data_IF_490534457401
#
_entry.id   IF_490534457401
#
_cell.length_a   1.000
_cell.length_b   1.000
_cell.length_c   1.000
_cell.angle_alpha   90.00
_cell.angle_beta   90.00
_cell.angle_gamma   90.00
#
_symmetry.space_group_name_H-M   'P 1'
#
loop_
_entity.id
_entity.type
_entity.pdbx_description
1 polymer ?
#
# COMPACT_ATOMS: atom_id res chain seq x y z
N UNK A 1 28.27 48.21 -13.45
CA UNK A 1 28.51 46.62 -12.78
C UNK A 1 27.07 46.35 -12.50
N UNK A 2 26.46 45.32 -13.19
CA UNK A 2 25.17 44.72 -12.69
C UNK A 2 25.77 43.00 -12.41
N UNK A 3 26.03 42.93 -11.06
CA UNK A 3 25.31 41.12 -10.78
C UNK A 3 24.52 40.54 -11.01
N UNK A 4 24.28 40.04 -11.73
CA UNK A 4 23.38 39.15 -11.85
C UNK A 4 23.52 37.50 -10.84
N UNK A 5 22.62 38.05 -9.90
CA UNK A 5 22.01 36.33 -9.25
C UNK A 5 21.69 35.81 -9.37
N UNK A 6 21.78 34.61 -10.37
CA UNK A 6 21.26 33.37 -10.79
C UNK A 6 20.37 32.86 -9.69
N UNK A 7 19.25 32.79 -9.09
CA UNK A 7 18.30 31.60 -8.50
C UNK A 7 18.18 30.11 -9.44
N UNK A 8 19.10 29.40 -9.17
CA UNK A 8 18.99 28.45 -9.45
C UNK A 8 17.79 27.23 -8.68
N UNK A 9 17.17 27.38 -9.80
CA UNK A 9 16.00 26.27 -9.55
C UNK A 9 16.49 24.63 -9.40
N UNK A 10 16.50 24.67 -7.75
CA UNK A 10 16.73 23.07 -7.66
C UNK A 10 15.61 22.67 -7.23
N UNK A 11 14.35 22.28 -7.92
CA UNK A 11 13.00 21.51 -7.77
C UNK A 11 13.10 20.43 -8.67
N UNK A 12 13.87 20.50 -9.49
CA UNK A 12 13.42 19.29 -10.94
C UNK A 12 14.07 17.88 -10.24
N UNK A 13 15.20 17.74 -9.78
CA UNK A 13 16.14 16.82 -9.59
C UNK A 13 15.36 15.95 -8.35
N UNK A 14 14.93 16.21 -7.56
CA UNK A 14 14.27 15.59 -6.39
C UNK A 14 13.23 13.81 -6.50
N UNK A 15 12.41 14.79 -7.51
CA UNK A 15 11.61 13.12 -8.10
C UNK A 15 11.83 12.55 -8.59
N UNK A 16 13.16 12.94 -9.43
CA UNK A 16 13.05 11.65 -10.25
C UNK A 16 14.68 10.85 -9.81
N UNK A 17 15.21 11.58 -8.97
CA UNK A 17 16.06 10.63 -7.77
C UNK A 17 15.31 10.05 -6.70
N UNK A 18 13.85 10.13 -6.72
CA UNK A 18 13.49 9.37 -5.66
C UNK A 18 12.75 8.01 -6.44
N UNK A 19 12.55 8.12 -7.85
CA UNK A 19 11.82 7.03 -8.53
C UNK A 19 12.86 6.02 -8.77
N UNK A 20 14.23 6.44 -8.95
CA UNK A 20 15.48 6.00 -9.68
C UNK A 20 15.71 5.17 -8.19
N UNK A 21 15.43 5.60 -7.21
CA UNK A 21 16.06 4.79 -5.80
C UNK A 21 15.06 4.15 -5.59
N UNK A 22 13.66 4.31 -5.19
CA UNK A 22 12.61 3.15 -5.48
C UNK A 22 12.65 1.77 -6.33
N UNK A 23 13.32 1.94 -7.46
CA UNK A 23 13.37 0.85 -9.00
C UNK A 23 14.86 0.27 -8.45
N UNK A 24 15.69 0.62 -7.69
CA UNK A 24 16.96 0.44 -7.23
C UNK A 24 16.83 -0.67 -6.27
N UNK A 25 17.82 -1.91 -6.99
CA UNK A 25 18.01 -2.96 -5.66
C UNK A 25 18.56 -2.36 -4.15
N UNK A 26 19.23 -1.17 -4.14
CA UNK A 26 19.23 -0.24 -3.03
C UNK A 26 18.42 0.60 -2.77
N UNK A 27 17.40 0.47 -2.88
CA UNK A 27 15.77 1.29 -2.07
C UNK A 27 16.17 0.78 -0.91
N UNK A 28 16.52 1.99 0.02
CA UNK A 28 15.84 1.99 1.33
C UNK A 28 15.18 1.38 2.20
N UNK A 29 13.99 1.60 1.98
CA UNK A 29 12.63 1.58 2.15
C UNK A 29 12.31 -0.40 1.88
N UNK A 30 11.59 -0.75 2.92
CA UNK A 30 11.26 -2.16 3.13
C UNK A 30 9.93 -2.87 3.48
N UNK A 31 9.37 -3.55 2.84
CA UNK A 31 8.20 -4.28 3.48
C UNK A 31 8.67 -5.17 4.70
N UNK A 32 8.05 -5.16 5.83
CA UNK A 32 7.96 -6.56 7.06
C UNK A 32 6.78 -6.70 6.76
N UNK A 33 6.55 -8.24 7.14
CA UNK A 33 5.39 -8.92 7.22
C UNK A 33 5.80 -9.99 8.37
N UNK A 34 4.70 -9.66 9.37
CA UNK A 34 4.45 -10.72 10.27
C UNK A 34 3.44 -11.31 10.43
N UNK A 35 3.04 -13.07 10.27
CA UNK A 35 2.31 -13.24 10.86
C UNK A 35 2.52 -13.58 12.27
N UNK A 36 1.15 -13.58 13.30
CA UNK A 36 0.61 -13.75 14.52
C UNK A 36 -0.15 -15.16 14.70
N UNK A 37 -0.02 -15.46 15.68
CA UNK A 37 -1.08 -16.14 16.46
C UNK A 37 -1.95 -15.47 17.10
N UNK A 38 -2.73 -16.27 16.99
CA UNK A 38 -4.31 -15.73 17.28
C UNK A 38 -4.74 -13.99 16.55
N UNK A 39 -5.54 -13.65 17.31
CA UNK A 39 -5.80 -11.93 16.44
C UNK A 39 -5.36 -10.96 17.10
N UNK A 40 -4.62 -11.32 17.93
CA UNK A 40 -3.52 -10.32 18.75
C UNK A 40 -2.00 -10.31 18.53
N UNK A 41 -0.89 -8.89 18.94
CA UNK A 41 0.30 -8.99 18.94
C UNK A 41 1.60 -9.60 19.86
N UNK A 42 1.03 -10.52 20.44
CA UNK A 42 1.40 -10.83 21.49
C UNK A 42 2.38 -12.33 21.22
N UNK A 43 1.92 -13.36 20.23
CA UNK A 43 3.01 -14.13 19.62
C UNK A 43 3.04 -13.98 18.16
N UNK A 44 3.91 -14.29 17.91
CA UNK A 44 4.47 -13.80 16.33
C UNK A 44 5.30 -15.74 16.23
N UNK A 45 4.23 -15.88 14.74
CA UNK A 45 4.76 -17.43 14.45
C UNK A 45 5.54 -16.93 13.12
N UNK A 46 5.81 -15.82 12.07
CA UNK A 46 6.73 -15.67 11.27
C UNK A 46 6.47 -13.98 10.98
N UNK A 47 8.28 -14.35 10.71
CA UNK A 47 8.58 -12.73 10.11
C UNK A 47 9.54 -12.66 8.80
N UNK A 48 8.85 -11.72 8.41
CA UNK A 48 10.04 -11.63 6.75
C UNK A 48 9.94 -10.10 6.79
N UNK A 49 10.92 -10.11 6.08
CA UNK A 49 11.54 -8.87 5.35
C UNK A 49 11.99 -8.60 3.95
N UNK A 50 10.96 -7.88 3.19
CA UNK A 50 11.26 -7.67 1.82
C UNK A 50 12.12 -6.46 1.29
N UNK A 51 13.15 -6.78 0.50
CA UNK A 51 13.74 -6.13 0.06
C UNK A 51 14.18 -5.91 -1.41
N UNK A 52 15.09 -4.22 -1.85
CA UNK A 52 15.43 -4.47 -2.90
C UNK A 52 14.04 -3.53 -3.66
N UNK A 53 13.88 -3.62 -5.17
CA UNK A 53 13.08 -2.31 -5.50
C UNK A 53 11.72 -2.58 -5.03
N UNK A 54 10.93 -1.54 -5.59
CA UNK A 54 9.57 -2.12 -5.22
C UNK A 54 9.08 -2.87 -5.81
N UNK A 55 9.36 -2.86 -6.64
CA UNK A 55 8.30 -4.31 -7.43
C UNK A 55 9.21 -5.05 -7.40
N UNK A 56 10.37 -5.67 -6.69
CA UNK A 56 10.78 -7.19 -5.95
C UNK A 56 10.13 -7.47 -5.13
N UNK A 57 9.84 -6.38 -4.11
CA UNK A 57 9.29 -5.69 -2.92
C UNK A 57 7.91 -6.41 -3.10
N UNK A 58 7.08 -5.87 -4.26
CA UNK A 58 5.99 -5.89 -4.44
C UNK A 58 5.98 -7.62 -4.54
N UNK A 59 6.72 -8.35 -6.04
CA UNK A 59 6.13 -9.75 -5.84
C UNK A 59 6.65 -10.97 -5.13
N UNK A 60 7.76 -10.22 -4.05
CA UNK A 60 7.93 -11.10 -2.97
C UNK A 60 6.47 -11.24 -2.18
N UNK A 61 6.35 -9.85 -1.46
CA UNK A 61 5.18 -9.61 -0.56
C UNK A 61 3.15 -10.53 -1.43
N UNK A 62 3.59 -10.56 -2.79
CA UNK A 62 2.21 -10.70 -3.53
C UNK A 62 2.42 -12.17 -3.19
N UNK A 63 3.46 -12.90 -3.84
CA UNK A 63 4.36 -14.16 -2.96
C UNK A 63 3.45 -15.32 -1.66
N UNK A 64 4.01 -14.54 -0.53
CA UNK A 64 3.83 -14.64 0.69
C UNK A 64 2.16 -14.77 0.85
N UNK A 65 1.44 -13.40 -0.05
CA UNK A 65 0.03 -13.70 0.42
C UNK A 65 -0.73 -14.19 -0.59
N UNK A 66 -0.08 -14.63 -1.58
CA UNK A 66 -0.57 -15.77 -2.28
C UNK A 66 -0.74 -17.38 -1.72
N UNK A 67 0.71 -17.25 -1.04
CA UNK A 67 0.52 -19.23 -0.20
C UNK A 67 0.02 -18.74 1.16
N UNK A 68 -0.41 -18.06 1.77
CA UNK A 68 -1.56 -17.70 2.63
C UNK A 68 -2.99 -18.14 2.75
N UNK A 69 -2.84 -17.57 1.39
CA UNK A 69 -4.59 -17.53 0.37
C UNK A 69 -4.77 -18.42 -0.55
N UNK A 70 -3.91 -19.66 -0.36
CA UNK A 70 -4.29 -20.85 -0.78
C UNK A 70 -5.44 -21.56 -1.13
N UNK A 71 -6.15 -21.66 0.37
CA UNK A 71 -7.52 -21.92 0.85
C UNK A 71 -8.86 -20.55 -0.25
N UNK A 72 -8.36 -19.62 -0.59
CA UNK A 72 -9.17 -19.03 -0.84
C UNK A 72 -9.81 -18.02 -0.23
N UNK A 73 -9.38 -17.99 1.07
CA UNK A 73 -10.01 -17.57 2.86
C UNK A 73 -10.44 -15.74 2.29
N UNK A 74 -9.42 -15.25 1.32
CA UNK A 74 -9.40 -13.95 1.05
C UNK A 74 -9.86 -13.42 0.24
N UNK A 75 -10.59 -12.79 -0.84
CA UNK A 75 -11.02 -12.31 -2.29
C UNK A 75 -9.32 -11.66 -2.80
N UNK A 76 -8.97 -12.32 -3.65
CA UNK A 76 -7.66 -12.17 -4.15
C UNK A 76 -7.40 -10.98 -4.62
N UNK A 77 -8.46 -10.15 -5.54
CA UNK A 77 -8.32 -9.33 -5.75
C UNK A 77 -7.82 -7.81 -4.36
N UNK A 78 -8.42 -8.43 -3.45
CA UNK A 78 -8.98 -7.40 -2.17
C UNK A 78 -7.10 -7.66 -1.80
N UNK A 79 -6.48 -8.56 -2.04
CA UNK A 79 -4.97 -8.76 -1.26
C UNK A 79 -4.20 -8.02 -1.90
N UNK A 80 -4.41 -8.01 -3.45
CA UNK A 80 -3.28 -7.27 -4.60
C UNK A 80 -3.82 -6.05 -4.29
N UNK A 81 -5.35 -5.62 -4.61
CA UNK A 81 -5.13 -4.04 -4.48
C UNK A 81 -4.55 -3.29 -3.21
N UNK A 82 -4.92 -4.05 -2.39
CA UNK A 82 -4.83 -3.20 -0.83
C UNK A 82 -3.16 -3.17 -1.15
N UNK A 83 -2.14 -4.41 -1.64
CA UNK A 83 -0.79 -4.15 -1.34
C UNK A 83 -0.14 -3.06 -2.12
N UNK A 84 -0.70 -3.29 -3.46
CA UNK A 84 -0.53 -2.22 -4.50
C UNK A 84 -0.99 -0.59 -3.91
N UNK A 85 -1.94 -0.24 -3.66
CA UNK A 85 -2.24 1.03 -3.21
C UNK A 85 -1.53 0.88 -1.95
N UNK A 86 -0.96 0.29 -1.32
CA UNK A 86 -0.01 0.48 0.02
C UNK A 86 1.29 1.31 -0.43
N UNK A 87 1.98 0.24 -1.62
CA UNK A 87 3.43 1.25 -1.86
C UNK A 87 3.05 2.01 -2.99
N UNK A 88 1.87 2.32 -3.85
CA UNK A 88 1.74 3.08 -4.45
C UNK A 88 1.17 4.89 -3.88
N UNK A 89 0.65 5.13 -2.80
CA UNK A 89 0.22 6.11 -2.06
C UNK A 89 1.17 6.33 -0.52
N UNK A 90 2.28 5.37 -0.81
CA UNK A 90 3.53 5.80 0.56
C UNK A 90 3.33 6.96 0.48
N UNK A 91 4.11 7.29 1.62
CA UNK A 91 4.76 8.54 1.72
C UNK A 91 6.36 8.27 1.75
N UNK A 92 7.34 8.21 0.82
CA UNK A 92 8.48 8.02 0.92
C UNK A 92 9.77 8.82 1.42
N UNK A 93 8.89 9.89 2.38
CA UNK A 93 10.05 10.61 3.17
C UNK A 93 10.09 10.11 4.18
N UNK A 94 8.91 9.20 4.59
CA UNK A 94 9.38 8.50 6.26
C UNK A 94 10.15 7.43 6.00
N UNK A 95 10.75 7.05 6.83
CA UNK A 95 12.17 5.96 6.73
C UNK A 95 11.65 4.56 7.69
N UNK A 96 10.44 4.21 8.03
CA UNK A 96 9.98 3.14 8.29
C UNK A 96 9.19 2.21 7.30
N UNK A 97 9.30 1.19 7.62
CA UNK A 97 8.58 -0.14 6.99
C UNK A 97 7.30 0.13 6.48
N UNK A 98 6.99 -0.36 5.17
CA UNK A 98 5.35 -0.54 5.34
C UNK A 98 4.89 -2.04 5.67
N UNK A 99 4.04 -2.13 6.47
CA UNK A 99 3.69 -3.50 7.50
C UNK A 99 2.62 -3.95 6.82
N UNK A 100 2.71 -4.90 6.86
CA UNK A 100 1.58 -6.67 6.22
C UNK A 100 1.74 -7.02 7.72
N UNK A 101 0.38 -7.41 8.62
CA UNK A 101 0.04 -8.03 9.86
C UNK A 101 -0.79 -8.95 9.38
N UNK A 102 -0.64 -10.29 9.77
CA UNK A 102 -1.35 -11.29 9.39
C UNK A 102 -2.04 -12.33 10.52
N UNK A 103 -2.91 -11.99 10.75
CA UNK A 103 -3.81 -12.43 11.84
C UNK A 103 -4.71 -13.52 11.66
N UNK A 104 -5.49 -14.11 12.76
CA UNK A 104 -6.03 -15.69 12.70
C UNK A 104 -7.25 -15.00 11.73
N UNK A 105 -8.12 -14.41 12.09
CA UNK A 105 -9.33 -13.64 11.44
C UNK A 105 -9.34 -12.70 10.40
N UNK A 106 -8.45 -11.97 10.51
CA UNK A 106 -8.06 -10.76 9.39
C UNK A 106 -6.22 -9.99 9.24
N UNK A 107 -6.36 -9.73 7.95
CA UNK A 107 -4.85 -9.16 7.76
C UNK A 107 -4.74 -7.68 7.33
N UNK A 108 -4.07 -6.60 7.67
CA UNK A 108 -3.53 -5.30 7.92
C UNK A 108 -2.75 -5.21 7.34
N UNK A 109 -2.68 -3.90 6.26
CA UNK A 109 -1.49 -3.61 5.39
C UNK A 109 -1.22 -2.14 5.98
N UNK A 110 -0.22 -1.34 6.30
CA UNK A 110 -0.52 -0.69 7.01
C UNK A 110 0.95 0.42 6.15
N UNK A 111 1.10 1.59 5.36
CA UNK A 111 1.61 2.36 4.46
C UNK A 111 1.89 3.55 5.65
N UNK A 112 2.96 4.04 5.48
CA UNK A 112 3.41 5.59 6.24
C UNK A 112 3.07 6.53 5.49
N UNK A 113 2.10 7.35 6.33
CA UNK A 113 1.87 8.83 5.26
C UNK A 113 -0.10 8.68 5.37
N UNK A 114 -0.16 9.87 6.20
CA UNK A 114 -1.95 9.97 5.93
C UNK A 114 -1.67 10.26 4.56
N UNK A 115 -3.60 10.81 4.65
CA UNK A 115 -4.24 11.22 3.63
C UNK A 115 -3.39 13.34 3.00
N UNK A 116 -3.06 12.73 1.59
CA UNK A 116 -3.11 14.04 1.33
C UNK A 116 -3.77 14.98 1.57
N UNK A 117 -3.03 16.38 1.79
CA UNK A 117 -3.62 17.56 2.39
C UNK A 117 -5.06 17.83 1.77
N UNK A 118 -5.96 18.21 2.48
CA UNK A 118 -7.04 18.08 1.87
C UNK A 118 -8.26 17.36 1.37
N UNK A 119 -7.56 15.83 1.70
CA UNK A 119 -8.43 14.25 1.23
C UNK A 119 -8.52 14.25 2.77
N UNK A 120 -10.38 13.63 2.65
CA UNK A 120 -10.93 12.58 3.21
C UNK A 120 -10.65 11.28 2.90
N UNK A 121 -11.59 10.64 3.97
CA UNK A 121 -11.99 9.37 3.67
C UNK A 121 -13.03 9.03 2.37
N UNK A 122 -14.04 9.65 2.57
CA UNK A 122 -15.24 9.73 1.62
C UNK A 122 -14.63 10.07 0.51
N UNK A 123 -13.56 11.09 0.35
CA UNK A 123 -13.00 11.24 -1.10
C UNK A 123 -12.51 10.15 -1.65
N UNK A 124 -11.77 9.18 -0.77
CA UNK A 124 -11.14 8.02 -1.51
C UNK A 124 -12.58 7.00 -1.80
N UNK A 125 -13.54 6.87 -0.95
CA UNK A 125 -14.53 5.91 -1.29
C UNK A 125 -15.12 6.56 -2.65
N UNK A 126 -15.27 8.23 -2.95
CA UNK A 126 -15.90 8.57 -4.26
C UNK A 126 -14.53 8.44 -5.38
N UNK A 127 -13.62 7.67 -4.93
CA UNK A 127 -12.79 7.82 -6.12
C UNK A 127 -11.52 8.54 -6.75
N UNK A 128 -11.58 9.59 -5.55
CA UNK A 128 -10.10 10.65 -5.73
C UNK A 128 -9.44 10.22 -5.38
N UNK A 129 -8.18 10.45 -6.49
CA UNK A 129 -6.48 9.93 -6.62
C UNK A 129 -5.99 11.11 -6.56
N UNK A 130 -5.28 11.18 -5.24
CA UNK A 130 -4.29 12.40 -5.67
C UNK A 130 -2.45 11.66 -5.33
N UNK A 131 -1.86 10.78 -6.06
CA UNK A 131 -0.69 10.13 -5.79
C UNK A 131 0.85 11.27 -5.11
N UNK A 132 0.87 10.68 -4.40
CA UNK A 132 2.24 11.78 -3.97
C UNK A 132 3.28 11.39 -4.95
N UNK A 133 3.77 10.06 -5.47
CA UNK A 133 4.80 10.19 -6.51
C UNK A 133 3.82 9.37 -7.97
N UNK A 134 3.42 10.70 -8.62
CA UNK A 134 2.71 10.51 -9.74
C UNK A 134 3.46 9.56 -11.11
N UNK A 135 4.71 9.24 -10.69
CA UNK A 135 5.76 8.80 -11.60
C UNK A 135 5.57 7.42 -11.17
N UNK A 136 5.41 6.98 -10.33
CA UNK A 136 5.44 5.61 -9.58
C UNK A 136 3.91 4.64 -9.84
N UNK A 137 2.83 5.99 -9.74
CA UNK A 137 1.68 5.47 -10.07
C UNK A 137 1.09 5.06 -11.77
N UNK A 138 1.99 6.33 -12.57
CA UNK A 138 2.36 5.61 -13.48
C UNK A 138 2.75 4.33 -14.33
N UNK A 139 3.90 4.29 -13.80
CA UNK A 139 4.59 2.89 -14.48
C UNK A 139 4.00 1.90 -13.22
N UNK A 140 3.19 1.70 -11.95
CA UNK A 140 2.43 0.79 -11.87
C UNK A 140 1.15 0.75 -12.93
N UNK A 141 0.75 1.81 -13.66
CA UNK A 141 -0.80 1.32 -14.10
C UNK A 141 0.00 0.71 -15.51
N UNK A 142 0.94 1.43 -15.86
CA UNK A 142 1.86 0.93 -17.57
C UNK A 142 2.15 -0.35 -17.08
N UNK A 143 2.58 -1.13 -16.11
CA UNK A 143 2.96 -2.96 -15.83
C UNK A 143 1.44 -3.26 -15.77
N UNK A 144 0.30 -2.93 -15.70
CA UNK A 144 -1.18 -3.63 -15.42
C UNK A 144 -1.26 -3.85 -14.01
N UNK A 145 -0.68 -3.56 -12.85
CA UNK A 145 -0.64 -3.61 -11.49
C UNK A 145 -1.37 -3.12 -11.26
N UNK A 146 -2.19 -1.48 -11.49
CA UNK A 146 -3.63 -1.05 -11.34
C UNK A 146 -3.95 -0.68 -12.40
N UNK A 147 -5.39 -0.52 -12.28
CA UNK A 147 -5.58 0.03 -13.77
C UNK A 147 -5.82 1.97 -13.78
N UNK A 148 -7.24 2.31 -13.23
CA UNK A 148 -7.10 3.93 -13.03
C UNK A 148 -6.76 4.08 -11.72
N UNK A 149 -6.31 5.13 -11.39
CA UNK A 149 -6.35 5.60 -10.26
C UNK A 149 -7.96 5.98 -9.82
N UNK A 150 -7.76 5.72 -8.27
CA UNK A 150 -9.00 5.93 -7.34
C UNK A 150 -9.79 4.82 -7.43
N UNK A 151 -9.54 3.73 -8.46
CA UNK A 151 -10.72 2.15 -8.42
C UNK A 151 -10.48 1.52 -7.77
N UNK A 152 -9.36 1.31 -7.04
CA UNK A 152 -8.62 -0.04 -6.29
C UNK A 152 -9.42 0.07 -5.03
N UNK A 153 -9.70 1.31 -3.73
CA UNK A 153 -10.25 0.66 -2.96
C UNK A 153 -11.98 0.52 -2.90
N UNK A 154 -12.46 0.98 -4.49
CA UNK A 154 -14.03 0.43 -4.70
C UNK A 154 -13.77 -1.28 -4.92
N UNK A 155 -12.95 -1.66 -5.18
CA UNK A 155 -12.51 -2.98 -6.57
C UNK A 155 -12.69 -3.46 -4.98
N UNK A 156 -11.71 -3.60 -4.03
CA UNK A 156 -11.42 -3.93 -2.70
C UNK A 156 -12.97 -3.88 -1.94
N UNK A 157 -13.56 -3.06 -1.62
CA UNK A 157 -15.46 -2.64 -1.38
C UNK A 157 -15.98 -3.68 -2.03
N UNK A 158 -15.77 -4.09 -2.99
CA UNK A 158 -17.19 -4.71 -3.91
C UNK A 158 -16.47 -6.33 -3.54
N UNK A 159 -15.20 -6.39 -3.60
CA UNK A 159 -15.08 -8.09 -3.68
C UNK A 159 -15.60 -8.12 -2.11
N UNK A 160 -16.12 -7.60 -1.15
CA UNK A 160 -16.42 -8.19 0.23
C UNK A 160 -18.04 -8.24 0.17
N UNK A 161 -18.77 -7.63 -1.30
CA UNK A 161 -20.23 -7.12 -1.76
C UNK A 161 -21.37 -8.51 -0.80
N UNK A 162 -20.97 -9.54 -0.78
CA UNK A 162 -21.85 -10.87 -0.34
C UNK A 162 -21.24 -10.96 0.73
N UNK A 163 -20.33 -10.29 1.73
CA UNK A 163 -20.03 -10.64 3.00
C UNK A 163 -20.36 -9.92 4.33
N UNK A 164 -20.50 -10.29 5.63
CA UNK A 164 -21.89 -9.79 6.38
C UNK A 164 -20.28 -9.09 7.19
N UNK A 165 -19.29 -8.96 6.82
CA UNK A 165 -18.17 -7.89 7.42
C UNK A 165 -17.30 -7.37 6.00
N UNK A 166 -16.98 -6.06 6.38
CA UNK A 166 -16.73 -5.33 5.74
C UNK A 166 -14.77 -4.81 5.90
N UNK A 167 -14.03 -4.51 4.66
CA UNK A 167 -12.98 -4.31 4.92
C UNK A 167 -13.09 -2.75 5.67
N UNK A 168 -12.22 -2.53 6.95
CA UNK A 168 -11.88 -0.95 7.16
C UNK A 168 -10.91 -0.25 6.57
N UNK A 169 -11.00 0.96 6.32
CA UNK A 169 -9.58 1.92 6.27
C UNK A 169 -9.57 2.88 7.52
N UNK A 170 -8.68 2.35 8.17
CA UNK A 170 -8.22 3.25 9.47
C UNK A 170 -7.09 4.38 8.62
N UNK A 171 -7.40 5.53 8.89
CA UNK A 171 -6.24 6.30 8.42
C UNK A 171 -6.19 7.56 10.33
N UNK A 172 -5.04 7.35 10.20
CA UNK A 172 -3.98 8.02 11.01
C UNK A 172 -3.54 9.44 11.04
N UNK A 173 -2.77 10.09 11.12
CA UNK A 173 -2.12 11.69 10.86
C UNK A 173 -0.59 10.84 9.72
N UNK A 174 -0.16 9.99 10.14
CA UNK A 174 1.38 9.41 10.20
C UNK A 174 0.87 8.07 9.64
N UNK A 175 -0.19 7.68 9.12
CA UNK A 175 -0.54 5.90 8.71
C UNK A 175 -1.64 6.20 7.96
N UNK A 176 -1.76 5.17 6.70
CA UNK A 176 -3.11 4.57 6.25
C UNK A 176 -2.58 2.97 6.61
N UNK A 177 -4.11 2.71 7.19
CA UNK A 177 -4.19 0.87 7.11
C UNK A 177 -5.49 0.36 6.12
N UNK A 178 -4.91 -0.17 5.66
CA UNK A 178 -6.33 -1.23 5.16
C UNK A 178 -6.49 -2.48 5.85
N UNK A 179 -7.78 -3.09 6.44
CA UNK A 179 -8.17 -3.79 7.53
C UNK A 179 -9.21 -4.80 6.61
N UNK A 180 -8.40 -5.99 6.05
CA UNK A 180 -9.38 -7.19 5.54
C UNK A 180 -9.28 -8.08 6.28
N UNK A 181 -10.99 -8.32 6.66
CA UNK A 181 -10.97 -9.23 7.41
C UNK A 181 -10.96 -10.63 6.52
N UNK A 182 -11.30 -11.78 7.17
CA UNK A 182 -11.88 -12.85 6.80
C UNK A 182 -13.37 -12.82 6.01
N UNK A 183 -13.71 -13.29 4.57
CA UNK A 183 -14.86 -12.71 4.65
C UNK A 183 -15.81 -14.26 5.42
N UNK A 184 -17.37 -13.48 5.53
CA UNK A 184 -18.05 -14.37 6.63
C UNK A 184 -19.65 -14.30 5.58
N UNK A 185 -20.04 -15.50 5.22
CA UNK A 185 -21.24 -15.09 4.75
C UNK A 185 -22.33 -14.76 5.11
N UNK A 186 -23.57 -13.20 4.10
CA UNK A 186 -24.27 -12.86 4.81
C UNK A 186 -25.45 -13.86 4.85
N UNK A 187 -26.29 -14.48 5.92
CA UNK A 187 -27.00 -15.31 6.24
C UNK A 187 -27.96 -14.80 5.58
N UNK A 188 -28.79 -15.48 4.65
CA UNK A 188 -29.68 -15.31 3.47
C UNK A 188 -31.23 -14.81 5.05
#
# INVERSE_FOLDING_TARGET
SITNTGTNNTFTSTTESSLATLLSNQCPFVIKATIFEGNGKNAIRERHTFTGSVLRQLDQASALLNGINESGQYPAIALREALVNALEHRDYTYSGPTLINIFDSRLEIVSLGGLTDGLEINDLLNGVCQPRTPRLAELFADLGLCENCGTGIQRIMDAYAQSAVSPQLRVGPTSVAMVLPIPVSAEA
#
